data_IF_063300183683
#
_entry.id   IF_063300183683
#
_cell.length_a   1.000
_cell.length_b   1.000
_cell.length_c   1.000
_cell.angle_alpha   90.00
_cell.angle_beta   90.00
_cell.angle_gamma   90.00
#
_symmetry.space_group_name_H-M   'P 1'
#
loop_
_entity.id
_entity.type
_entity.pdbx_description
1 polymer ?
#
# COMPACT_ATOMS: atom_id res chain seq x y z
N UNK A 1 -4.53 -21.35 63.15
CA UNK A 1 -4.17 -23.01 63.22
C UNK A 1 -3.42 -22.89 65.13
N UNK A 2 -3.47 -23.71 65.82
CA UNK A 2 -3.59 -23.43 67.00
C UNK A 2 -2.04 -24.23 66.93
N UNK A 3 -0.72 -23.42 66.99
CA UNK A 3 0.72 -23.28 67.18
C UNK A 3 0.99 -24.71 68.08
N UNK A 4 0.12 -24.90 69.31
CA UNK A 4 0.44 -25.73 70.45
C UNK A 4 0.05 -26.71 70.08
N UNK A 5 -1.01 -27.16 68.95
CA UNK A 5 -1.81 -28.42 68.93
C UNK A 5 -0.64 -29.38 67.60
N UNK A 6 -0.32 -28.29 66.70
CA UNK A 6 0.90 -29.17 65.79
C UNK A 6 2.22 -29.55 66.09
N UNK A 7 2.53 -28.58 67.58
CA UNK A 7 3.22 -29.05 68.26
C UNK A 7 3.78 -30.16 69.47
N UNK A 8 2.37 -30.57 69.85
CA UNK A 8 2.00 -31.19 70.30
C UNK A 8 1.89 -32.79 69.48
N UNK A 9 0.96 -32.70 68.80
CA UNK A 9 1.39 -33.85 67.57
C UNK A 9 2.38 -33.79 66.88
N UNK A 10 3.76 -33.48 66.32
CA UNK A 10 4.73 -33.10 65.88
C UNK A 10 5.76 -34.15 66.95
N UNK A 11 5.53 -33.63 68.32
CA UNK A 11 6.03 -34.52 69.53
C UNK A 11 5.83 -35.82 69.94
N UNK A 12 4.45 -36.15 69.73
CA UNK A 12 3.84 -37.32 69.32
C UNK A 12 4.44 -38.24 68.83
N UNK A 13 4.06 -37.37 67.28
CA UNK A 13 4.82 -38.39 66.07
C UNK A 13 6.48 -38.59 66.58
N UNK A 14 7.46 -37.75 66.93
CA UNK A 14 8.73 -37.73 67.06
C UNK A 14 8.95 -38.56 68.53
N UNK A 15 8.09 -38.96 69.00
CA UNK A 15 7.99 -39.94 70.27
C UNK A 15 8.13 -41.55 69.88
N UNK A 16 6.84 -41.54 68.68
CA UNK A 16 7.04 -42.85 68.05
C UNK A 16 8.02 -43.40 67.36
N UNK A 17 8.53 -42.27 66.61
CA UNK A 17 9.71 -42.53 65.20
C UNK A 17 10.80 -42.85 66.38
N UNK A 18 11.12 -42.58 67.49
CA UNK A 18 12.05 -42.59 68.08
C UNK A 18 12.21 -44.14 68.74
N UNK A 19 11.13 -44.13 69.22
CA UNK A 19 10.57 -45.68 70.08
C UNK A 19 10.98 -46.91 68.72
N UNK A 20 10.08 -46.74 67.97
CA UNK A 20 10.71 -47.32 66.87
C UNK A 20 11.92 -48.03 66.35
N UNK A 21 12.66 -46.79 66.29
CA UNK A 21 14.04 -46.93 65.67
C UNK A 21 14.51 -47.68 66.81
N UNK A 22 14.83 -47.43 68.01
CA UNK A 22 15.70 -47.95 68.75
C UNK A 22 15.29 -49.08 69.85
N UNK A 23 15.05 -50.30 69.00
CA UNK A 23 14.31 -51.97 69.78
C UNK A 23 15.23 -52.73 70.39
N UNK A 24 16.60 -52.39 69.94
CA UNK A 24 17.90 -53.53 70.07
C UNK A 24 18.92 -52.59 71.29
N UNK A 25 19.71 -52.93 71.64
CA UNK A 25 20.58 -52.71 72.44
C UNK A 25 21.93 -52.18 71.22
N UNK A 26 22.00 -52.88 70.33
CA UNK A 26 23.30 -52.80 69.19
C UNK A 26 22.53 -51.72 68.35
N UNK A 27 21.49 -50.99 67.81
CA UNK A 27 21.22 -50.15 67.02
C UNK A 27 21.48 -48.68 67.80
N UNK A 28 22.66 -48.86 69.08
CA UNK A 28 22.53 -47.81 69.52
C UNK A 28 24.02 -47.17 68.80
N UNK A 29 24.88 -48.13 68.20
CA UNK A 29 26.19 -48.21 67.41
C UNK A 29 25.95 -46.82 66.32
N UNK A 30 24.25 -46.70 65.52
CA UNK A 30 24.18 -46.26 64.39
C UNK A 30 23.45 -44.77 64.82
N UNK A 31 23.61 -44.41 66.40
CA UNK A 31 22.89 -43.22 66.81
C UNK A 31 23.72 -41.92 66.00
N UNK A 32 24.99 -41.92 66.02
CA UNK A 32 26.01 -40.98 65.34
C UNK A 32 25.59 -40.43 64.09
N UNK A 33 25.28 -41.75 62.80
CA UNK A 33 24.77 -41.10 61.73
C UNK A 33 23.54 -41.00 61.17
N UNK A 34 22.88 -41.39 62.39
CA UNK A 34 20.97 -40.81 62.49
C UNK A 34 21.21 -39.57 63.16
N UNK A 35 22.18 -38.84 63.93
CA UNK A 35 22.24 -37.66 64.30
C UNK A 35 22.97 -36.08 63.57
N UNK A 36 23.67 -37.36 62.56
CA UNK A 36 24.27 -36.82 61.09
C UNK A 36 23.01 -35.95 60.13
N UNK A 37 22.52 -37.67 59.83
CA UNK A 37 21.36 -37.20 59.31
C UNK A 37 19.94 -36.45 59.13
N UNK A 38 19.79 -36.05 60.83
CA UNK A 38 19.02 -35.68 61.04
C UNK A 38 19.43 -33.78 61.59
N UNK A 39 20.53 -33.60 61.46
CA UNK A 39 21.11 -32.39 61.63
C UNK A 39 20.98 -31.97 60.46
N UNK A 40 21.93 -32.81 59.03
CA UNK A 40 21.43 -32.20 57.64
C UNK A 40 20.19 -31.81 57.42
N UNK A 41 19.36 -32.70 57.85
CA UNK A 41 17.55 -32.18 57.60
C UNK A 41 17.29 -31.25 57.94
N UNK A 42 17.93 -30.49 59.23
CA UNK A 42 17.34 -29.63 60.37
C UNK A 42 18.41 -28.40 59.42
N UNK A 43 19.40 -28.84 58.83
CA UNK A 43 20.23 -27.54 57.98
C UNK A 43 19.09 -27.18 57.57
N UNK A 44 18.91 -28.22 56.24
CA UNK A 44 18.17 -27.95 54.59
C UNK A 44 17.01 -27.03 54.97
N UNK A 45 15.91 -27.41 56.33
CA UNK A 45 15.05 -26.60 56.76
C UNK A 45 14.65 -25.73 57.40
N UNK A 46 15.99 -25.12 57.99
CA UNK A 46 16.22 -24.24 58.21
C UNK A 46 16.72 -22.95 57.19
N UNK A 47 17.80 -23.85 55.97
CA UNK A 47 17.55 -22.91 55.06
C UNK A 47 16.72 -22.54 54.32
N UNK A 48 15.74 -23.42 53.90
CA UNK A 48 13.92 -23.34 53.26
C UNK A 48 13.66 -22.11 53.88
N UNK A 49 13.43 -22.06 54.92
CA UNK A 49 12.55 -20.98 55.96
C UNK A 49 13.08 -19.83 55.70
N UNK A 50 14.40 -20.05 55.57
CA UNK A 50 14.98 -18.56 55.41
C UNK A 50 14.92 -18.14 53.95
N UNK A 51 15.20 -19.11 53.27
CA UNK A 51 15.24 -18.54 51.64
C UNK A 51 13.10 -18.01 51.77
N UNK A 52 12.74 -18.87 52.42
CA UNK A 52 10.91 -18.37 51.72
C UNK A 52 11.02 -17.54 52.59
N UNK A 53 11.32 -16.93 54.03
CA UNK A 53 10.78 -15.74 54.56
C UNK A 53 12.01 -14.43 53.76
N UNK A 54 12.64 -14.52 53.11
CA UNK A 54 13.39 -13.88 52.14
C UNK A 54 12.92 -13.26 50.91
N UNK A 55 11.88 -14.61 50.11
CA UNK A 55 11.04 -14.41 49.41
C UNK A 55 10.20 -13.89 49.52
N UNK A 56 9.62 -13.79 50.37
CA UNK A 56 8.29 -12.95 51.16
C UNK A 56 8.12 -11.53 51.13
N UNK A 57 9.64 -11.38 52.03
CA UNK A 57 10.45 -9.86 52.30
C UNK A 57 9.93 -9.28 50.98
N UNK A 58 11.13 -10.02 50.05
CA UNK A 58 11.45 -9.30 48.68
C UNK A 58 10.48 -9.14 47.79
N UNK A 59 9.22 -9.81 47.78
CA UNK A 59 7.95 -9.92 47.44
C UNK A 59 6.79 -9.04 47.63
N UNK A 60 6.82 -8.82 49.31
CA UNK A 60 6.01 -7.82 49.73
C UNK A 60 6.52 -6.31 49.38
N UNK A 61 8.20 -6.56 49.10
CA UNK A 61 8.89 -4.77 49.16
C UNK A 61 8.56 -4.56 47.71
N UNK A 62 8.82 -5.02 47.03
CA UNK A 62 8.53 -5.18 45.44
C UNK A 62 6.99 -4.69 45.63
N UNK A 63 6.07 -5.28 46.11
CA UNK A 63 4.41 -4.98 45.72
C UNK A 63 4.34 -3.34 46.06
N UNK A 64 5.05 -3.35 47.29
CA UNK A 64 4.93 -2.13 48.09
C UNK A 64 5.57 -1.20 47.11
N UNK A 65 6.50 -0.98 46.23
CA UNK A 65 7.27 -0.44 45.76
C UNK A 65 6.45 0.21 44.50
N UNK A 66 5.76 -0.65 43.95
CA UNK A 66 4.99 -0.92 42.85
C UNK A 66 3.70 -0.73 43.28
N UNK A 67 2.74 -0.28 44.15
CA UNK A 67 2.08 0.32 44.55
C UNK A 67 2.26 2.35 44.47
N UNK A 68 3.37 2.12 45.20
CA UNK A 68 3.66 3.66 45.72
C UNK A 68 4.10 3.94 44.06
N UNK A 69 4.75 3.63 43.17
CA UNK A 69 5.14 3.97 41.94
C UNK A 69 3.84 4.39 41.10
N UNK A 70 2.68 3.25 41.38
CA UNK A 70 1.41 3.55 40.89
C UNK A 70 0.87 4.58 41.28
N UNK A 71 0.78 5.03 42.84
CA UNK A 71 0.30 6.20 43.09
C UNK A 71 1.03 7.16 42.80
N UNK A 72 2.09 7.29 43.04
CA UNK A 72 3.16 8.58 41.82
C UNK A 72 2.57 8.69 41.16
N UNK A 73 2.66 8.24 40.08
CA UNK A 73 2.11 7.94 38.65
C UNK A 73 0.54 8.34 38.51
N UNK A 74 -0.46 8.04 39.32
CA UNK A 74 -1.58 8.08 39.28
C UNK A 74 -1.80 10.16 39.71
N UNK A 75 -0.92 10.68 40.78
CA UNK A 75 -0.92 11.95 41.03
C UNK A 75 -0.66 12.76 39.79
N UNK A 76 0.28 12.21 39.32
CA UNK A 76 1.01 13.23 38.06
C UNK A 76 0.21 13.17 36.91
N UNK A 77 -0.41 11.92 36.66
CA UNK A 77 -1.69 11.65 35.90
C UNK A 77 -2.93 12.90 35.72
N UNK A 78 -3.17 13.16 36.85
CA UNK A 78 -4.24 14.30 37.94
C UNK A 78 -3.36 15.47 37.14
N UNK A 79 -2.34 15.94 37.77
CA UNK A 79 -1.99 17.23 37.47
C UNK A 79 -1.43 17.33 35.78
N UNK A 80 -0.70 16.18 35.10
CA UNK A 80 -1.17 16.47 33.73
C UNK A 80 -2.81 16.88 32.93
N UNK A 81 -3.38 16.30 33.79
CA UNK A 81 -4.87 16.10 33.37
C UNK A 81 -5.67 17.54 33.36
N UNK A 82 -4.97 18.44 34.62
CA UNK A 82 -5.28 19.89 34.76
C UNK A 82 -4.69 20.68 33.64
N UNK A 83 -3.52 20.73 33.58
CA UNK A 83 -2.63 21.19 32.70
C UNK A 83 -2.97 21.06 31.02
N UNK A 84 -3.61 19.68 30.12
CA UNK A 84 -4.28 19.85 29.37
C UNK A 84 -5.61 20.47 29.16
N UNK A 85 -5.96 20.19 30.22
CA UNK A 85 -7.72 21.22 30.48
C UNK A 85 -7.22 23.19 30.46
N UNK A 86 -6.67 22.95 31.06
CA UNK A 86 -6.03 24.41 31.34
C UNK A 86 -5.77 25.32 29.52
N UNK A 87 -4.82 24.39 29.18
CA UNK A 87 -4.03 24.59 27.82
C UNK A 87 -5.62 24.71 26.75
N UNK A 88 -6.28 23.65 26.84
CA UNK A 88 -7.40 23.75 26.13
C UNK A 88 -8.51 24.28 25.81
N UNK A 89 -9.03 25.07 27.18
CA UNK A 89 -9.18 26.35 27.42
C UNK A 89 -8.72 27.76 27.01
N UNK A 90 -7.28 27.39 27.05
CA UNK A 90 -6.45 28.86 26.76
C UNK A 90 -6.91 28.53 25.07
N UNK A 91 -6.62 27.65 24.36
CA UNK A 91 -7.12 27.60 23.24
C UNK A 91 -8.65 27.97 22.40
N UNK A 92 -9.18 27.46 23.53
CA UNK A 92 -10.77 27.73 22.93
C UNK A 92 -11.13 29.26 23.23
N UNK A 93 -9.94 29.81 24.17
CA UNK A 93 -10.63 31.24 24.68
C UNK A 93 -10.14 31.79 23.27
N UNK A 94 -8.74 31.58 22.71
CA UNK A 94 -8.21 32.27 21.61
C UNK A 94 -8.78 32.43 20.29
N UNK A 95 -9.16 30.69 20.11
CA UNK A 95 -10.52 30.09 18.76
C UNK A 95 -11.77 31.55 19.07
N UNK A 96 -12.15 31.60 20.12
CA UNK A 96 -13.60 32.72 20.02
C UNK A 96 -13.02 33.94 19.55
N UNK A 97 -11.88 34.38 18.88
CA UNK A 97 -11.22 35.78 18.62
C UNK A 97 -11.33 35.58 17.03
N UNK A 98 -11.39 34.38 16.82
CA UNK A 98 -10.97 34.08 15.15
C UNK A 98 -11.95 34.54 14.29
N UNK A 99 -13.54 34.44 14.23
CA UNK A 99 -14.77 35.48 13.83
C UNK A 99 -14.31 36.84 13.27
N UNK A 100 -14.05 37.36 14.40
CA UNK A 100 -13.86 38.88 14.52
C UNK A 100 -12.50 38.91 13.87
N UNK A 101 -11.10 38.20 13.66
CA UNK A 101 -10.58 38.42 13.11
C UNK A 101 -10.17 38.07 11.53
N UNK A 102 -11.36 36.88 11.00
CA UNK A 102 -11.61 36.61 9.79
C UNK A 102 -12.72 37.67 9.13
N UNK A 103 -13.16 38.53 9.53
CA UNK A 103 -13.92 39.64 9.28
C UNK A 103 -12.94 40.91 9.04
N UNK A 104 -12.16 41.36 10.12
CA UNK A 104 -10.94 42.18 9.76
C UNK A 104 -9.58 41.47 8.61
N UNK A 105 -9.40 40.17 8.22
CA UNK A 105 -8.74 40.19 7.46
C UNK A 105 -9.51 39.57 6.04
N UNK A 106 -10.74 40.04 5.77
CA UNK A 106 -11.82 39.59 4.80
C UNK A 106 -11.22 40.30 3.37
N UNK A 107 -10.76 41.56 3.78
CA UNK A 107 -10.26 42.38 2.57
C UNK A 107 -8.83 42.10 2.01
N UNK A 108 -7.84 41.50 2.91
CA UNK A 108 -6.66 40.83 2.88
C UNK A 108 -6.85 39.51 2.00
N UNK A 109 -8.09 38.99 2.80
CA UNK A 109 -8.14 37.82 1.90
C UNK A 109 -8.81 37.56 0.72
N UNK A 110 -9.67 38.95 0.07
CA UNK A 110 -9.88 38.93 -1.31
C UNK A 110 -8.48 39.26 -1.88
N UNK A 111 -7.81 40.28 -1.75
CA UNK A 111 -6.30 40.36 -2.06
C UNK A 111 -5.94 39.46 -2.17
N UNK A 112 -5.71 38.71 -1.31
CA UNK A 112 -4.37 37.46 -1.48
C UNK A 112 -5.24 36.47 -2.19
N UNK A 113 -6.25 36.12 -2.65
CA UNK A 113 -6.82 35.59 -3.32
C UNK A 113 -6.89 35.77 -4.96
N UNK A 114 -6.86 37.27 -5.54
CA UNK A 114 -6.67 37.72 -6.20
C UNK A 114 -5.14 37.33 -6.42
N UNK A 115 -4.00 37.78 -5.60
CA UNK A 115 -3.13 37.58 -5.85
C UNK A 115 -2.14 36.05 -6.35
N UNK A 116 -3.05 35.05 -5.60
CA UNK A 116 -2.68 33.54 -6.04
C UNK A 116 -3.60 33.63 -7.19
N UNK A 117 -4.45 34.24 -7.55
CA UNK A 117 -4.94 33.88 -8.68
C UNK A 117 -4.08 34.15 -9.86
N UNK A 118 -3.52 35.36 -9.81
CA UNK A 118 -2.26 36.47 -11.05
C UNK A 118 -1.59 35.10 -10.88
N UNK A 119 -0.62 34.99 -9.63
CA UNK A 119 0.57 34.17 -9.59
C UNK A 119 0.26 32.90 -10.43
N UNK A 120 -0.83 32.28 -10.32
CA UNK A 120 -1.56 31.15 -11.26
C UNK A 120 -1.22 31.27 -12.53
N UNK A 121 -1.73 32.72 -12.75
CA UNK A 121 -2.24 33.01 -14.08
C UNK A 121 -1.36 33.06 -14.98
N UNK A 122 0.08 33.83 -14.65
CA UNK A 122 1.57 34.01 -14.26
C UNK A 122 1.89 32.79 -15.06
N UNK A 123 2.22 32.03 -14.08
CA UNK A 123 2.68 30.38 -14.05
C UNK A 123 1.76 29.72 -15.50
N UNK A 124 0.74 29.75 -15.96
CA UNK A 124 0.15 29.39 -16.71
C UNK A 124 0.65 30.01 -17.88
N UNK A 125 0.76 31.30 -18.16
CA UNK A 125 1.02 31.71 -19.12
C UNK A 125 2.51 31.53 -19.79
N UNK A 126 3.84 31.07 -18.69
CA UNK A 126 4.90 31.17 -19.23
C UNK A 126 5.01 29.14 -19.84
N UNK A 127 3.90 28.45 -19.79
CA UNK A 127 3.25 26.97 -20.17
C UNK A 127 3.05 27.53 -21.26
N UNK A 128 2.08 28.03 -21.66
CA UNK A 128 1.09 28.83 -23.31
C UNK A 128 2.32 29.39 -24.04
N UNK A 129 3.47 29.86 -23.41
CA UNK A 129 4.05 30.70 -24.41
C UNK A 129 4.93 29.54 -24.75
N UNK A 130 5.65 28.28 -24.02
CA UNK A 130 6.55 27.76 -24.24
C UNK A 130 6.18 26.47 -24.80
N UNK A 131 4.29 26.22 -25.21
CA UNK A 131 3.68 25.76 -25.49
C UNK A 131 4.52 24.16 -26.89
N UNK A 132 4.24 25.14 -28.00
CA UNK A 132 4.72 24.90 -29.58
C UNK A 132 6.14 24.11 -28.94
N UNK A 133 6.65 24.69 -28.86
CA UNK A 133 8.31 24.24 -28.25
C UNK A 133 8.29 22.92 -27.59
N UNK A 134 7.62 22.84 -26.87
CA UNK A 134 7.42 21.94 -25.50
C UNK A 134 7.01 20.39 -26.50
N UNK A 135 5.69 20.91 -27.23
CA UNK A 135 5.11 19.96 -27.88
C UNK A 135 5.88 19.24 -29.25
N UNK A 136 6.21 19.91 -29.71
CA UNK A 136 7.97 19.57 -30.64
C UNK A 136 8.92 18.65 -30.44
N UNK A 137 9.47 19.10 -28.95
CA UNK A 137 10.24 18.47 -28.30
C UNK A 137 9.56 17.28 -27.72
N UNK A 138 8.19 17.01 -27.76
CA UNK A 138 7.56 15.74 -26.79
C UNK A 138 7.78 15.14 -28.79
N UNK A 139 7.25 15.49 -29.75
CA UNK A 139 6.81 14.93 -30.78
C UNK A 139 8.62 13.75 -31.13
N UNK A 140 9.11 14.94 -30.70
CA UNK A 140 10.92 14.07 -31.07
C UNK A 140 11.27 13.19 -29.88
N UNK A 141 10.79 12.90 -28.66
CA UNK A 141 10.74 12.10 -27.83
C UNK A 141 10.44 10.83 -27.90
N UNK A 142 8.55 11.51 -28.51
CA UNK A 142 7.82 10.39 -28.87
C UNK A 142 8.39 9.55 -30.20
N UNK A 143 8.91 10.04 -31.04
CA UNK A 143 9.65 9.24 -32.05
C UNK A 143 11.51 8.69 -31.49
N UNK A 144 12.28 8.89 -30.67
CA UNK A 144 13.14 8.61 -30.51
C UNK A 144 12.93 7.10 -29.23
N UNK A 145 11.41 7.10 -29.07
CA UNK A 145 11.02 6.04 -27.98
C UNK A 145 11.53 6.04 -26.47
N UNK A 146 11.59 7.84 -26.01
CA UNK A 146 12.17 7.70 -25.14
C UNK A 146 10.58 8.32 -24.35
N UNK A 147 9.61 7.04 -24.36
CA UNK A 147 8.44 7.55 -23.71
C UNK A 147 8.01 8.20 -21.99
N UNK A 148 9.27 7.45 -21.47
CA UNK A 148 8.98 8.22 -20.21
C UNK A 148 8.73 10.14 -20.27
N UNK A 149 9.99 10.93 -20.77
CA UNK A 149 10.25 11.86 -20.75
C UNK A 149 9.23 12.75 -21.77
N UNK A 150 8.44 12.33 -22.96
CA UNK A 150 7.43 12.40 -23.77
C UNK A 150 6.29 12.29 -22.55
N UNK A 151 5.64 11.80 -22.31
CA UNK A 151 5.23 11.52 -20.61
C UNK A 151 4.82 12.41 -19.89
N UNK A 152 6.54 12.64 -19.42
CA UNK A 152 6.30 14.08 -18.32
C UNK A 152 5.85 14.99 -19.09
N UNK A 153 6.04 15.61 -20.00
CA UNK A 153 5.90 16.66 -20.93
C UNK A 153 4.42 16.90 -21.01
N UNK A 154 3.80 15.97 -21.37
CA UNK A 154 2.73 16.05 -21.87
C UNK A 154 1.74 16.27 -20.27
N UNK A 155 2.24 15.26 -19.12
CA UNK A 155 1.72 15.46 -17.87
C UNK A 155 1.19 17.10 -17.52
N UNK A 156 2.97 17.57 -17.71
CA UNK A 156 2.98 18.91 -17.64
C UNK A 156 2.32 19.93 -17.92
N UNK A 157 2.34 20.06 -19.78
CA UNK A 157 0.93 20.88 -20.45
C UNK A 157 -0.50 20.25 -20.29
N UNK A 158 -1.29 19.19 -19.87
CA UNK A 158 -2.26 19.05 -19.66
C UNK A 158 -2.85 18.59 -18.27
N UNK A 159 -1.58 19.22 -17.28
CA UNK A 159 -2.00 20.34 -15.86
C UNK A 159 -2.05 21.20 -15.83
N UNK A 160 -1.38 22.17 -16.75
CA UNK A 160 -1.51 23.45 -16.91
C UNK A 160 -2.79 23.42 -17.74
N UNK A 161 -3.36 22.84 -18.53
CA UNK A 161 -4.55 23.01 -19.24
C UNK A 161 -5.51 22.74 -18.28
N UNK A 162 -5.62 21.46 -17.38
CA UNK A 162 -6.96 21.23 -16.41
C UNK A 162 -6.86 22.06 -15.43
N UNK A 163 -5.69 23.58 -14.95
CA UNK A 163 -5.47 24.26 -14.34
C UNK A 163 -6.78 25.41 -14.46
N UNK A 164 -5.68 25.85 -15.74
CA UNK A 164 -6.74 27.02 -16.48
C UNK A 164 -7.95 26.50 -16.47
N UNK A 165 -8.83 25.31 -17.24
CA UNK A 165 -9.91 24.90 -17.72
C UNK A 165 -10.37 24.73 -16.00
N UNK A 166 -10.37 24.43 -14.68
CA UNK A 166 -11.04 24.26 -13.40
C UNK A 166 -11.14 25.86 -13.02
N UNK A 167 -10.23 26.62 -12.99
CA UNK A 167 -10.38 28.04 -12.68
C UNK A 167 -11.34 28.98 -13.36
N UNK A 168 -11.63 28.36 -14.57
CA UNK A 168 -12.37 29.06 -15.67
C UNK A 168 -14.32 28.45 -15.04
N UNK A 169 -13.72 27.09 -14.71
CA UNK A 169 -15.06 26.35 -14.40
C UNK A 169 -15.28 27.00 -12.79
N UNK A 170 -14.73 27.90 -11.69
CA UNK A 170 -14.71 28.05 -10.89
C UNK A 170 -15.41 29.83 -10.75
N UNK A 171 -14.96 30.27 -11.95
CA UNK A 171 -15.58 31.68 -12.08
C UNK A 171 -17.09 31.72 -12.37
N UNK A 172 -17.63 30.55 -13.02
CA UNK A 172 -18.84 30.32 -13.39
C UNK A 172 -19.77 31.19 -14.20
N UNK A 173 -18.98 32.53 -14.81
CA UNK A 173 -19.21 33.72 -15.68
C UNK A 173 -19.98 32.90 -17.20
N UNK A 174 -21.18 33.97 -17.59
CA UNK A 174 -21.63 33.78 -18.70
C UNK A 174 -21.24 33.07 -20.30
N UNK A 175 -19.97 32.93 -20.09
CA UNK A 175 -19.10 32.57 -20.92
C UNK A 175 -18.56 31.66 -20.81
N UNK A 176 -18.17 31.07 -19.95
CA UNK A 176 -17.72 29.67 -19.71
C UNK A 176 -17.74 28.65 -21.05
N UNK A 177 -18.70 28.37 -21.86
CA UNK A 177 -18.38 27.79 -22.80
C UNK A 177 -17.61 27.71 -23.87
N UNK A 178 -17.34 29.23 -23.45
CA UNK A 178 -16.67 30.15 -24.86
C UNK A 178 -14.94 29.95 -24.90
N UNK A 179 -15.04 30.48 -23.76
CA UNK A 179 -13.43 30.24 -22.86
C UNK A 179 -13.29 28.62 -22.98
N UNK A 180 -13.91 27.80 -22.24
CA UNK A 180 -13.31 26.31 -22.33
C UNK A 180 -13.40 25.67 -23.56
N UNK A 181 -14.35 26.50 -25.09
CA UNK A 181 -14.08 25.79 -26.47
C UNK A 181 -12.55 26.40 -27.00
N UNK A 182 -12.49 28.12 -26.60
CA UNK A 182 -11.10 28.58 -26.65
C UNK A 182 -9.79 27.72 -26.65
N UNK A 183 -9.71 27.34 -24.81
CA UNK A 183 -8.63 26.08 -24.31
C UNK A 183 -8.52 25.30 -24.97
N UNK A 184 -9.92 24.25 -25.65
CA UNK A 184 -9.88 23.26 -26.29
C UNK A 184 -9.32 23.07 -27.38
N UNK A 185 -9.46 24.73 -28.36
CA UNK A 185 -9.10 24.89 -30.09
C UNK A 185 -7.62 24.98 -29.47
N UNK A 186 -6.92 25.71 -28.45
CA UNK A 186 -5.47 26.28 -28.41
C UNK A 186 -4.63 24.55 -27.75
N UNK A 187 -5.38 23.79 -27.20
CA UNK A 187 -4.82 22.45 -26.66
C UNK A 187 -4.60 21.50 -27.66
N UNK A 188 -5.56 21.45 -29.32
CA UNK A 188 -5.89 20.61 -30.33
C UNK A 188 -4.58 20.09 -30.50
N UNK A 189 -3.75 20.46 -30.99
CA UNK A 189 -1.89 19.31 -30.95
C UNK A 189 -1.44 19.17 -29.87
N UNK A 190 -1.80 19.59 -28.68
CA UNK A 190 -1.60 18.37 -27.60
C UNK A 190 -2.32 16.66 -27.29
N UNK A 191 -3.90 17.13 -27.61
CA UNK A 191 -4.44 15.97 -28.14
C UNK A 191 -3.62 15.06 -29.07
N UNK A 192 -3.44 15.51 -30.02
CA UNK A 192 -2.59 14.03 -31.44
C UNK A 192 -0.91 14.02 -30.66
N UNK A 193 -0.65 14.88 -30.02
CA UNK A 193 0.53 14.21 -29.36
C UNK A 193 0.26 12.92 -28.43
N UNK A 194 -0.67 13.58 -27.72
CA UNK A 194 -1.28 12.55 -27.02
C UNK A 194 -1.93 10.53 -27.75
N UNK A 195 -2.32 11.33 -28.93
CA UNK A 195 -3.08 10.21 -29.64
C UNK A 195 -1.42 9.01 -29.88
N UNK A 196 -0.54 10.50 -30.61
CA UNK A 196 0.86 9.77 -31.16
C UNK A 196 1.81 8.89 -30.02
N UNK A 197 1.38 9.26 -28.79
CA UNK A 197 2.06 8.50 -27.66
C UNK A 197 1.12 6.84 -27.34
N UNK A 198 -0.16 7.57 -27.19
CA UNK A 198 -0.79 6.01 -27.24
C UNK A 198 -0.80 4.87 -28.07
N UNK A 199 -0.56 5.39 -29.16
CA UNK A 199 -0.12 4.56 -30.28
C UNK A 199 0.91 3.81 -30.32
N UNK A 200 2.46 4.58 -29.97
CA UNK A 200 3.35 3.94 -29.46
C UNK A 200 3.34 2.94 -27.96
N UNK A 201 2.79 3.63 -27.34
CA UNK A 201 2.04 2.34 -25.94
C UNK A 201 0.96 1.32 -26.32
N UNK A 202 0.23 0.83 -27.24
CA UNK A 202 -0.36 0.44 -27.94
C UNK A 202 0.77 -0.70 -29.19
N UNK A 203 1.46 -0.31 -29.61
CA UNK A 203 2.26 -0.99 -30.57
C UNK A 203 3.42 -1.81 -29.54
N UNK A 204 3.46 -1.80 -28.18
CA UNK A 204 4.53 -1.97 -27.70
C UNK A 204 3.96 -3.23 -26.89
N UNK A 205 2.57 -3.15 -26.54
CA UNK A 205 1.58 -3.82 -25.68
C UNK A 205 1.30 -5.12 -26.33
N UNK A 206 0.41 -4.79 -27.72
CA UNK A 206 0.17 -5.75 -28.74
C UNK A 206 1.52 -6.29 -28.59
N UNK A 207 2.74 -6.11 -29.16
CA UNK A 207 4.33 -6.85 -29.19
C UNK A 207 4.80 -7.39 -27.51
N UNK A 208 3.95 -7.49 -26.54
CA UNK A 208 4.03 -7.65 -25.38
C UNK A 208 4.90 -9.38 -25.05
N UNK A 209 4.43 -10.26 -25.76
CA UNK A 209 4.60 -11.69 -25.98
C UNK A 209 6.30 -11.42 -26.90
N UNK A 210 6.36 -10.71 -27.96
CA UNK A 210 7.77 -11.07 -28.78
C UNK A 210 8.30 -10.33 -27.80
N UNK A 211 8.00 -8.89 -27.06
CA UNK A 211 9.54 -7.93 -26.75
C UNK A 211 9.75 -9.00 -25.71
N UNK A 212 9.10 -9.69 -25.18
CA UNK A 212 9.47 -10.31 -24.05
C UNK A 212 10.23 -11.49 -24.46
N UNK A 213 10.22 -12.28 -25.31
CA UNK A 213 11.08 -13.30 -25.91
C UNK A 213 12.43 -12.61 -26.16
N UNK A 214 12.65 -11.31 -27.09
CA UNK A 214 13.59 -11.00 -27.29
C UNK A 214 14.98 -10.12 -26.24
N UNK A 215 15.49 -9.78 -27.37
CA UNK A 215 16.98 -8.99 -26.50
C UNK A 215 16.26 -8.45 -25.13
N UNK A 216 17.41 -7.64 -24.34
CA UNK A 216 17.02 -6.87 -23.20
C UNK A 216 16.20 -6.09 -22.93
N UNK A 217 16.31 -5.35 -24.21
CA UNK A 217 15.11 -4.05 -24.16
C UNK A 217 13.82 -4.13 -24.88
N UNK A 218 13.69 -5.30 -24.89
CA UNK A 218 11.82 -5.44 -25.00
C UNK A 218 11.17 -5.58 -23.77
N UNK A 219 11.74 -6.29 -22.66
CA UNK A 219 11.15 -5.95 -21.18
C UNK A 219 11.03 -4.85 -20.91
N UNK A 220 12.23 -4.46 -21.04
CA UNK A 220 12.23 -2.93 -20.30
C UNK A 220 11.11 -1.97 -21.09
N UNK A 221 11.21 -1.78 -22.73
CA UNK A 221 10.29 -1.04 -23.13
C UNK A 221 8.48 -1.54 -22.73
N UNK A 222 8.43 -2.65 -22.36
CA UNK A 222 6.89 -3.11 -21.76
C UNK A 222 6.20 -2.46 -20.48
N UNK A 223 7.54 -2.63 -19.46
CA UNK A 223 7.49 -1.86 -18.49
C UNK A 223 7.30 -0.92 -18.16
N UNK A 224 8.30 -0.19 -18.96
CA UNK A 224 7.92 1.61 -19.52
C UNK A 224 6.75 2.04 -20.01
N UNK A 225 5.87 1.22 -21.01
CA UNK A 225 4.74 1.55 -21.64
C UNK A 225 3.77 1.52 -20.26
N UNK A 226 3.87 0.18 -19.42
CA UNK A 226 3.07 -0.20 -18.35
C UNK A 226 2.72 0.83 -17.16
N UNK A 227 4.06 1.35 -16.69
CA UNK A 227 4.52 2.27 -16.01
C UNK A 227 3.83 3.70 -15.99
N UNK A 228 3.78 4.45 -17.65
CA UNK A 228 3.01 5.41 -18.26
C UNK A 228 1.38 4.80 -18.10
N UNK A 229 0.49 3.66 -18.41
CA UNK A 229 -0.79 2.75 -18.38
C UNK A 229 -0.89 3.25 -16.67
N UNK A 230 -0.37 3.07 -15.51
CA UNK A 230 -0.28 2.65 -14.22
C UNK A 230 -0.56 4.20 -14.00
N UNK A 231 0.25 4.95 -14.13
CA UNK A 231 0.38 6.32 -13.82
C UNK A 231 -1.08 7.40 -14.30
N UNK A 232 -1.21 6.90 -15.60
CA UNK A 232 -2.34 7.30 -16.28
C UNK A 232 -4.03 7.20 -15.21
N UNK A 233 -3.84 5.56 -14.58
CA UNK A 233 -5.00 5.18 -14.47
C UNK A 233 -5.35 6.33 -12.92
N UNK A 234 -3.86 5.91 -12.32
CA UNK A 234 -3.82 6.86 -10.78
C UNK A 234 -4.14 8.29 -11.08
N UNK A 235 -4.17 8.84 -12.57
CA UNK A 235 -4.24 10.56 -12.40
C UNK A 235 -6.10 10.59 -12.52
N UNK A 236 -6.77 9.17 -13.29
CA UNK A 236 -8.02 9.14 -13.78
C UNK A 236 -8.83 8.87 -11.92
N UNK A 237 -8.15 8.04 -11.38
CA UNK A 237 -8.68 8.07 -9.84
C UNK A 237 -8.90 8.88 -9.01
N UNK A 238 -7.71 9.89 -9.56
CA UNK A 238 -7.39 11.51 -8.47
C UNK A 238 -8.62 12.34 -9.05
N UNK A 239 -8.98 11.71 -10.29
CA UNK A 239 -10.18 13.41 -10.38
C UNK A 239 -11.60 12.12 -9.89
N UNK A 240 -11.82 11.08 -10.28
CA UNK A 240 -12.95 10.59 -9.95
C UNK A 240 -13.01 10.52 -8.45
N UNK A 241 -11.98 10.18 -7.36
CA UNK A 241 -12.10 10.88 -6.03
C UNK A 241 -12.25 11.45 -5.63
N UNK A 242 -12.01 13.03 -6.13
CA UNK A 242 -12.46 15.04 -5.94
C UNK A 242 -13.77 14.68 -6.80
N UNK A 243 -13.81 14.47 -7.41
CA UNK A 243 -15.45 14.67 -8.03
C UNK A 243 -16.33 14.39 -7.38
N UNK A 244 -16.05 13.16 -6.46
CA UNK A 244 -16.79 12.67 -5.42
C UNK A 244 -17.81 13.46 -4.05
N UNK A 245 -16.04 14.48 -3.49
CA UNK A 245 -15.90 14.97 -2.25
C UNK A 245 -15.97 16.09 -2.65
N UNK A 246 -15.54 16.94 -3.38
CA UNK A 246 -14.94 18.45 -3.26
C UNK A 246 -15.69 19.36 -4.55
N UNK A 247 -15.88 19.01 -5.83
CA UNK A 247 -16.18 19.40 -7.29
C UNK A 247 -16.55 19.07 -8.29
N UNK A 248 -18.23 19.50 -8.48
CA UNK A 248 -17.99 18.08 -10.35
C UNK A 248 -17.05 18.45 -11.52
N UNK A 249 -15.99 19.31 -11.30
CA UNK A 249 -14.87 19.28 -12.33
C UNK A 249 -14.38 17.83 -12.56
N UNK A 250 -14.62 17.34 -14.11
CA UNK A 250 -13.98 16.83 -14.78
C UNK A 250 -13.36 16.86 -16.33
N UNK A 251 -11.85 17.37 -16.07
CA UNK A 251 -10.76 17.38 -17.05
C UNK A 251 -11.40 16.80 -18.59
N UNK A 252 -11.37 17.70 -19.86
CA UNK A 252 -12.11 16.44 -20.75
C UNK A 252 -10.80 15.49 -21.29
N UNK A 253 -11.88 14.62 -21.73
CA UNK A 253 -11.04 13.37 -22.38
C UNK A 253 -11.02 12.33 -20.60
N UNK A 254 -11.20 12.65 -19.45
CA UNK A 254 -10.89 12.08 -18.50
C UNK A 254 -12.34 11.19 -18.05
N UNK A 255 -12.20 9.85 -17.57
CA UNK A 255 -11.56 9.27 -17.24
C UNK A 255 -10.71 8.22 -18.87
N UNK A 256 -9.80 8.04 -18.92
CA UNK A 256 -9.45 7.40 -20.33
C UNK A 256 -8.74 5.89 -19.94
N UNK A 257 -8.82 5.29 -18.77
CA UNK A 257 -9.22 3.69 -18.77
C UNK A 257 -8.36 3.24 -19.62
N UNK A 258 -7.16 3.68 -19.55
CA UNK A 258 -5.69 2.72 -20.68
C UNK A 258 -6.07 1.32 -20.01
N UNK A 259 -5.77 1.09 -18.58
CA UNK A 259 -5.55 -0.43 -18.33
C UNK A 259 -6.57 -1.19 -19.07
N UNK A 260 -7.55 -0.77 -18.99
CA UNK A 260 -8.90 -1.25 -20.19
C UNK A 260 -8.35 -1.31 -21.35
N UNK A 261 -7.82 -0.53 -21.83
CA UNK A 261 -7.79 -0.58 -23.61
C UNK A 261 -6.56 -1.50 -23.64
N UNK A 262 -5.51 -1.59 -22.82
CA UNK A 262 -4.21 -2.17 -22.91
C UNK A 262 -4.72 -3.72 -22.91
N UNK A 263 -5.53 -3.88 -22.16
CA UNK A 263 -6.06 -5.64 -22.21
C UNK A 263 -6.98 -6.42 -23.45
N UNK A 264 -7.46 -4.96 -23.56
CA UNK A 264 -8.17 -4.92 -24.98
C UNK A 264 -7.39 -5.58 -26.58
N UNK A 265 -6.48 -4.54 -26.26
CA UNK A 265 -5.26 -4.83 -27.29
C UNK A 265 -4.37 -5.71 -27.35
N UNK A 266 -4.07 -6.38 -26.22
CA UNK A 266 -3.33 -7.77 -25.91
C UNK A 266 -4.56 -8.85 -26.13
N UNK A 267 -5.39 -8.88 -26.06
CA UNK A 267 -6.53 -9.69 -26.35
C UNK A 267 -6.93 -9.99 -27.70
N UNK A 268 -6.74 -8.66 -28.85
CA UNK A 268 -6.92 -8.51 -29.97
C UNK A 268 -5.57 -9.23 -30.72
N UNK A 269 -4.50 -8.78 -29.98
CA UNK A 269 -3.35 -9.33 -30.46
C UNK A 269 -3.54 -11.20 -30.67
N UNK A 270 -3.53 -11.53 -29.22
CA UNK A 270 -4.16 -13.00 -29.32
C UNK A 270 -5.09 -13.66 -29.82
N UNK A 271 -6.55 -12.92 -30.07
CA UNK A 271 -7.02 -13.27 -31.02
C UNK A 271 -6.21 -13.33 -32.63
N UNK A 272 -5.65 -12.51 -32.79
CA UNK A 272 -5.18 -12.06 -34.57
C UNK A 272 -4.07 -13.11 -34.58
N UNK A 273 -3.34 -13.74 -33.52
CA UNK A 273 -2.15 -14.37 -33.68
C UNK A 273 -2.73 -15.87 -34.14
N UNK A 274 -3.98 -16.55 -33.35
CA UNK A 274 -4.83 -17.93 -33.59
C UNK A 274 -5.75 -17.64 -34.45
N UNK A 275 -6.44 -17.01 -35.63
CA UNK A 275 -6.54 -16.82 -36.37
C UNK A 275 -5.49 -16.18 -37.52
N UNK A 276 -4.17 -15.85 -37.40
CA UNK A 276 -3.35 -15.80 -38.86
C UNK A 276 -2.73 -16.86 -39.23
N UNK A 277 -2.59 -18.38 -37.43
CA UNK A 277 -2.57 -19.04 -37.99
C UNK A 277 -3.30 -20.45 -38.90
N UNK A 278 -4.46 -20.40 -39.64
CA UNK A 278 -5.67 -20.58 -39.76
C UNK A 278 -5.02 -20.67 -41.60
N UNK A 279 -4.02 -21.61 -41.92
CA UNK A 279 -3.88 -21.06 -43.56
C UNK A 279 -4.36 -22.05 -44.35
N UNK A 280 -5.32 -23.51 -43.55
CA UNK A 280 -5.96 -24.26 -44.53
C UNK A 280 -7.25 -24.19 -44.32
N UNK A 281 -8.34 -24.53 -45.30
CA UNK A 281 -9.26 -25.08 -44.88
C UNK A 281 -10.02 -25.95 -45.61
N UNK A 282 -10.90 -26.62 -45.18
CA UNK A 282 -11.67 -28.07 -45.88
C UNK A 282 -11.33 -28.01 -46.96
N UNK A 283 -11.93 -27.10 -48.04
CA UNK A 283 -11.22 -27.40 -49.44
C UNK A 283 -10.18 -27.61 -50.01
N UNK A 284 -9.05 -27.18 -48.93
CA UNK A 284 -7.74 -27.14 -49.26
C UNK A 284 -6.93 -29.30 -48.98
N UNK A 285 -7.55 -29.08 -47.47
CA UNK A 285 -7.19 -30.38 -47.00
C UNK A 285 -8.75 -30.70 -46.19
N UNK A 286 -8.29 -32.17 -45.99
CA UNK A 286 -9.68 -33.25 -45.50
C UNK A 286 -8.92 -33.31 -44.04
N UNK A 287 -7.67 -33.08 -43.95
CA UNK A 287 -7.32 -33.00 -42.48
C UNK A 287 -7.02 -31.74 -41.74
N UNK A 288 -7.67 -30.46 -42.41
CA UNK A 288 -7.21 -28.61 -41.65
C UNK A 288 -7.27 -28.68 -40.08
N UNK A 289 -8.79 -29.35 -39.93
CA UNK A 289 -8.94 -28.98 -38.38
C UNK A 289 -7.72 -29.64 -37.62
N UNK A 290 -7.68 -31.07 -37.76
CA UNK A 290 -6.53 -31.74 -37.14
C UNK A 290 -4.94 -31.20 -37.17
N UNK A 291 -4.87 -30.38 -38.48
CA UNK A 291 -3.42 -29.63 -38.56
C UNK A 291 -3.74 -28.50 -38.00
N UNK A 292 -4.50 -27.41 -37.94
CA UNK A 292 -5.00 -26.24 -37.10
C UNK A 292 -4.91 -26.27 -35.71
N UNK A 293 -5.74 -27.47 -35.12
CA UNK A 293 -5.80 -28.21 -33.54
C UNK A 293 -4.50 -28.30 -33.17
N UNK A 294 -3.76 -28.99 -34.18
CA UNK A 294 -1.89 -28.91 -33.66
C UNK A 294 -1.36 -27.71 -33.64
N UNK A 295 -1.42 -27.26 -34.59
CA UNK A 295 -0.76 -25.35 -34.55
C UNK A 295 -1.36 -24.89 -33.69
N UNK A 296 -2.75 -24.66 -33.05
CA UNK A 296 -2.91 -23.64 -32.36
C UNK A 296 -2.32 -24.49 -31.07
N UNK A 297 -2.47 -25.73 -30.71
CA UNK A 297 -1.98 -26.31 -29.04
C UNK A 297 -0.48 -25.82 -29.31
N UNK A 298 0.76 -25.90 -30.30
CA UNK A 298 1.75 -25.48 -30.50
C UNK A 298 2.20 -24.15 -30.01
N UNK A 299 1.43 -22.89 -30.81
CA UNK A 299 1.15 -21.73 -29.93
C UNK A 299 1.03 -21.40 -28.78
N UNK A 300 -0.62 -22.30 -28.06
CA UNK A 300 -1.07 -21.42 -27.12
C UNK A 300 -0.09 -21.92 -26.18
N UNK A 301 0.50 -23.10 -26.25
CA UNK A 301 1.53 -24.14 -24.83
C UNK A 301 2.78 -22.84 -25.00
N UNK A 302 3.27 -22.51 -26.20
CA UNK A 302 4.54 -21.78 -26.23
C UNK A 302 3.92 -20.44 -25.89
N UNK A 303 3.06 -19.55 -26.24
CA UNK A 303 2.35 -18.66 -25.29
C UNK A 303 2.49 -18.25 -24.20
N UNK A 304 1.69 -19.57 -23.40
CA UNK A 304 1.34 -19.48 -21.87
C UNK A 304 2.55 -19.73 -21.21
N UNK A 305 3.50 -20.55 -21.80
CA UNK A 305 5.38 -20.40 -21.23
C UNK A 305 5.56 -19.23 -21.19
N UNK A 306 5.95 -18.64 -21.99
CA UNK A 306 6.36 -16.99 -22.32
C UNK A 306 5.79 -16.22 -21.17
N UNK A 307 4.78 -16.01 -21.23
CA UNK A 307 3.57 -15.27 -20.42
C UNK A 307 3.71 -16.07 -18.71
N UNK A 308 3.95 -16.79 -18.72
CA UNK A 308 4.27 -17.23 -17.38
C UNK A 308 5.87 -17.26 -16.43
N UNK A 309 6.30 -17.29 -17.45
CA UNK A 309 8.36 -17.29 -17.17
C UNK A 309 8.67 -15.61 -17.03
N UNK A 310 8.18 -14.92 -18.48
CA UNK A 310 8.91 -13.60 -18.63
C UNK A 310 8.03 -12.67 -18.77
N UNK A 311 6.87 -12.53 -18.78
CA UNK A 311 5.96 -11.33 -19.21
C UNK A 311 5.22 -11.33 -17.51
N UNK A 312 4.90 -12.52 -16.89
CA UNK A 312 4.52 -12.13 -15.38
C UNK A 312 5.59 -10.82 -14.47
N UNK A 313 6.66 -11.64 -14.59
CA UNK A 313 7.11 -10.08 -14.49
C UNK A 313 7.64 -9.02 -14.30
N UNK A 314 6.97 -8.67 -15.57
CA UNK A 314 7.07 -6.98 -16.51
C UNK A 314 5.68 -6.31 -15.73
N UNK A 315 4.75 -7.62 -15.64
CA UNK A 315 3.11 -6.36 -15.28
C UNK A 315 3.20 -6.53 -13.93
N UNK A 316 2.33 -5.37 -13.27
CA UNK A 316 1.88 -5.53 -11.91
C UNK A 316 1.08 -6.49 -11.33
N UNK A 317 1.18 -6.75 -10.57
CA UNK A 317 0.77 -8.20 -10.16
C UNK A 317 -0.55 -8.06 -9.56
N UNK A 318 -1.36 -6.63 -9.61
CA UNK A 318 -2.94 -6.84 -9.64
C UNK A 318 -3.47 -6.92 -11.07
N UNK A 319 -2.70 -7.09 -12.22
CA UNK A 319 -3.05 -7.76 -13.87
C UNK A 319 -3.58 -8.67 -13.53
N UNK A 320 -2.97 -9.73 -12.45
CA UNK A 320 -3.14 -11.34 -13.02
C UNK A 320 -2.85 -11.84 -14.45
N UNK A 321 -1.76 -10.81 -14.93
CA UNK A 321 -1.62 -11.27 -16.39
C UNK A 321 -1.39 -12.97 -17.13
N UNK A 322 -1.07 -13.92 -16.36
CA UNK A 322 -1.04 -15.44 -16.36
C UNK A 322 -2.51 -15.82 -16.66
N UNK A 323 -3.30 -15.95 -15.88
CA UNK A 323 -4.41 -16.49 -15.73
C UNK A 323 -5.29 -15.19 -16.66
N UNK A 324 -5.13 -14.16 -17.01
CA UNK A 324 -6.07 -13.40 -18.41
C UNK A 324 -5.82 -13.77 -19.40
N UNK A 325 -4.11 -14.12 -19.70
CA UNK A 325 -3.81 -14.98 -21.13
C UNK A 325 -4.37 -16.18 -21.06
N UNK A 326 -4.56 -16.89 -20.01
CA UNK A 326 -5.01 -18.56 -20.00
C UNK A 326 -6.70 -17.72 -20.50
N UNK A 327 -7.91 -17.10 -19.75
CA UNK A 327 -8.67 -16.75 -20.07
C UNK A 327 -9.03 -16.38 -21.46
N UNK A 328 -8.02 -15.46 -21.81
CA UNK A 328 -7.99 -14.74 -23.30
C UNK A 328 -8.10 -15.90 -24.59
N UNK A 329 -7.33 -17.23 -24.15
CA UNK A 329 -6.98 -18.38 -25.16
C UNK A 329 -8.25 -18.97 -24.90
N UNK A 330 -8.88 -19.31 -23.47
CA UNK A 330 -9.61 -20.18 -23.24
C UNK A 330 -10.92 -20.02 -24.42
N UNK A 331 -11.72 -18.78 -24.20
CA UNK A 331 -12.45 -17.86 -24.51
C UNK A 331 -12.32 -18.18 -25.98
N UNK A 332 -11.49 -17.75 -26.71
CA UNK A 332 -11.09 -17.77 -28.24
C UNK A 332 -11.35 -19.25 -28.46
N UNK A 333 -10.85 -20.37 -28.00
CA UNK A 333 -10.71 -21.86 -27.98
C UNK A 333 -12.01 -22.25 -28.22
N UNK A 334 -13.03 -21.85 -27.31
CA UNK A 334 -14.42 -22.14 -26.48
C UNK A 334 -15.38 -21.93 -27.60
N UNK A 335 -15.34 -20.29 -27.98
CA UNK A 335 -16.06 -19.57 -28.43
C UNK A 335 -16.01 -20.08 -30.38
N UNK A 336 -15.38 -21.10 -30.50
CA UNK A 336 -15.55 -21.60 -31.68
C UNK A 336 -15.94 -22.55 -31.84
#
# INVERSE_FOLDING_TARGET
MDIDAIEKEAHAAALVQVAQMFQRPDQLEKLDTFKKELIGKRIVILQLVTAVEAMLRTGVQSQLEGIRTAIGHLSTTVEDIKEVETSLQEIYTTLLAFPELKQKMAKLREANMKNSQYATSIGHLQHIYEINETIEKTREYVQDGKLLLAHKNIMEMEHARDDLMYEVHKLQQSNVNYEKNLLKTYFSDLDKVIQELAKQLWYICSRCLEAVRGTEQGPTQLVTALRIIEREERIDQYYIDRQASTSDFMPPGRPRKWRQKCLEVIASTVKQRIEGNQLEDRSLNKQWLARYLEVCRLVVVDDLLVAKSAASPCFPPSYEIYDRFVSMYHNLLSGR
#
